data_IF_045808557047
#
_entry.id   IF_045808557047
#
_cell.length_a   1.000
_cell.length_b   1.000
_cell.length_c   1.000
_cell.angle_alpha   90.00
_cell.angle_beta   90.00
_cell.angle_gamma   90.00
#
_symmetry.space_group_name_H-M   'P 1'
#
loop_
_entity.id
_entity.type
_entity.pdbx_description
1 polymer ?
#
# COMPACT_ATOMS: atom_id res chain seq x y z
N UNK A 1 -44.32 16.68 7.02
CA UNK A 1 -43.52 15.63 6.34
C UNK A 1 -42.19 15.23 6.81
N UNK A 2 -42.01 14.21 7.41
CA UNK A 2 -41.10 13.57 8.02
C UNK A 2 -39.38 13.98 6.89
N UNK A 3 -38.61 14.16 6.86
CA UNK A 3 -37.71 13.44 6.21
C UNK A 3 -37.32 12.52 5.96
N UNK A 4 -36.72 11.70 4.92
CA UNK A 4 -36.46 10.73 4.48
C UNK A 4 -35.52 9.91 5.50
N UNK A 5 -34.39 10.74 5.94
CA UNK A 5 -33.62 10.40 6.93
C UNK A 5 -34.14 10.10 8.32
N UNK A 6 -35.32 10.83 8.71
CA UNK A 6 -36.09 10.67 10.08
C UNK A 6 -36.91 9.80 10.05
N UNK A 7 -37.48 9.12 8.63
CA UNK A 7 -38.17 7.78 8.56
C UNK A 7 -37.37 6.49 8.73
N UNK A 8 -35.80 6.32 8.41
CA UNK A 8 -35.22 5.71 8.56
C UNK A 8 -34.89 5.88 9.55
N UNK A 9 -34.27 6.82 10.15
CA UNK A 9 -33.71 6.91 11.80
C UNK A 9 -34.76 6.02 12.98
N UNK A 10 -36.34 6.60 12.63
CA UNK A 10 -37.02 5.49 13.12
C UNK A 10 -37.76 4.62 13.41
N UNK A 11 -37.64 3.69 11.95
CA UNK A 11 -37.54 2.58 11.61
C UNK A 11 -36.56 1.67 12.52
N UNK A 12 -34.87 1.96 12.46
CA UNK A 12 -33.98 1.51 12.99
C UNK A 12 -34.10 1.57 14.56
N UNK A 13 -35.01 2.98 14.88
CA UNK A 13 -34.95 3.15 16.71
C UNK A 13 -36.22 2.05 17.16
N UNK A 14 -37.06 2.01 16.55
CA UNK A 14 -38.29 0.69 16.52
C UNK A 14 -37.70 -0.70 16.27
N UNK A 15 -37.07 -1.16 15.79
CA UNK A 15 -36.04 -2.31 15.55
C UNK A 15 -35.23 -2.47 16.42
N UNK A 16 -34.99 -1.79 17.27
CA UNK A 16 -34.17 -1.94 18.24
C UNK A 16 -34.70 -1.70 19.65
N UNK A 17 -35.85 -1.44 19.62
CA UNK A 17 -36.38 -1.47 20.99
C UNK A 17 -36.81 -2.96 21.71
N UNK A 18 -36.16 -2.48 22.87
CA UNK A 18 -36.31 -4.20 23.65
C UNK A 18 -34.73 -4.89 23.68
N UNK A 19 -34.01 -4.27 22.74
CA UNK A 19 -32.70 -5.24 22.51
C UNK A 19 -31.76 -4.24 23.51
N UNK A 20 -31.25 -5.18 24.37
CA UNK A 20 -30.10 -5.03 25.47
C UNK A 20 -28.93 -4.32 24.73
N UNK A 21 -28.05 -3.95 25.39
CA UNK A 21 -26.35 -3.48 24.65
C UNK A 21 -26.02 -4.75 24.21
N UNK A 22 -25.43 -4.70 23.05
CA UNK A 22 -24.71 -5.72 22.77
C UNK A 22 -23.16 -5.93 23.20
N UNK A 23 -22.94 -7.44 23.57
CA UNK A 23 -22.23 -7.94 24.37
C UNK A 23 -21.01 -7.26 23.78
N UNK A 24 -19.71 -6.97 24.51
CA UNK A 24 -18.74 -6.61 24.34
C UNK A 24 -17.59 -7.69 23.61
N UNK A 25 -16.95 -7.61 22.47
CA UNK A 25 -16.27 -8.44 21.77
C UNK A 25 -14.90 -8.90 21.97
N UNK A 26 -15.30 -10.39 21.59
CA UNK A 26 -13.92 -10.89 22.64
C UNK A 26 -12.80 -10.36 21.50
N UNK A 27 -11.98 -10.05 22.24
CA UNK A 27 -10.21 -9.46 21.52
C UNK A 27 -9.24 -10.53 22.21
N UNK A 28 -9.40 -11.84 21.72
CA UNK A 28 -8.14 -12.19 21.81
C UNK A 28 -7.48 -12.76 21.07
N UNK A 29 -6.87 -12.04 20.48
CA UNK A 29 -5.33 -11.81 19.40
C UNK A 29 -4.95 -12.22 19.77
N UNK A 30 -3.46 -13.04 19.05
CA UNK A 30 -1.85 -12.54 19.55
C UNK A 30 -1.64 -11.15 19.40
N UNK A 31 -0.78 -10.60 20.29
CA UNK A 31 -0.56 -9.41 20.33
C UNK A 31 0.68 -9.10 20.11
N UNK A 32 1.82 -10.36 20.77
CA UNK A 32 3.17 -10.04 20.67
C UNK A 32 3.52 -11.06 20.04
N UNK A 33 5.11 -10.78 18.57
CA UNK A 33 5.74 -11.51 18.41
C UNK A 33 6.43 -12.15 19.06
N UNK A 34 7.20 -13.56 18.85
CA UNK A 34 7.62 -14.44 19.50
C UNK A 34 9.15 -14.35 18.03
N UNK A 35 8.74 -14.11 17.13
CA UNK A 35 9.92 -13.99 15.95
C UNK A 35 11.19 -12.66 16.37
N UNK A 36 12.26 -13.05 15.82
CA UNK A 36 13.22 -11.83 15.75
C UNK A 36 12.81 -11.16 14.19
N UNK A 37 13.91 -10.21 14.89
CA UNK A 37 13.30 -9.27 13.22
C UNK A 37 14.05 -10.16 12.48
N UNK A 38 14.98 -10.60 11.91
CA UNK A 38 15.79 -11.41 10.51
C UNK A 38 14.49 -12.62 10.73
N UNK A 39 13.91 -13.16 11.31
CA UNK A 39 12.55 -14.18 10.76
C UNK A 39 11.39 -13.33 10.60
N UNK A 40 11.34 -12.31 10.87
CA UNK A 40 9.92 -11.54 10.76
C UNK A 40 9.92 -11.13 9.17
N UNK A 41 11.39 -10.60 8.54
CA UNK A 41 11.97 -10.45 7.40
C UNK A 41 11.66 -11.27 6.23
N UNK A 42 12.58 -12.55 6.84
CA UNK A 42 12.61 -13.85 6.28
C UNK A 42 10.77 -14.51 5.47
N UNK A 43 10.21 -14.26 6.86
CA UNK A 43 8.70 -14.68 6.96
C UNK A 43 7.43 -13.89 5.89
N UNK A 44 8.27 -12.24 5.32
CA UNK A 44 7.38 -10.96 4.94
C UNK A 44 8.07 -11.66 3.55
N UNK A 45 9.17 -11.96 3.21
CA UNK A 45 9.63 -12.46 1.76
C UNK A 45 9.20 -13.43 1.25
N UNK A 46 9.05 -14.36 2.33
CA UNK A 46 8.61 -15.46 1.91
C UNK A 46 7.03 -15.37 1.33
N UNK A 47 5.90 -14.81 2.10
CA UNK A 47 4.81 -14.39 1.71
C UNK A 47 4.46 -13.61 0.29
N UNK A 48 5.57 -12.45 0.57
CA UNK A 48 5.73 -11.54 -1.14
C UNK A 48 5.50 -12.88 -2.20
N UNK A 49 6.86 -13.33 -1.83
CA UNK A 49 7.17 -14.49 -3.05
C UNK A 49 5.66 -15.29 -3.85
N UNK A 50 5.35 -15.77 -2.79
CA UNK A 50 4.14 -16.74 -2.79
C UNK A 50 2.69 -16.14 -3.80
N UNK A 51 2.91 -14.43 -3.14
CA UNK A 51 1.99 -13.79 -3.84
C UNK A 51 2.55 -13.01 -5.25
N UNK A 52 3.45 -13.95 -5.62
CA UNK A 52 4.03 -13.04 -7.11
C UNK A 52 4.42 -11.98 -7.32
N UNK A 53 4.87 -10.90 -6.43
CA UNK A 53 5.91 -10.16 -5.79
C UNK A 53 7.04 -10.44 -6.22
N UNK A 54 7.60 -9.52 -6.89
CA UNK A 54 9.63 -9.26 -7.01
C UNK A 54 10.02 -8.66 -5.42
N UNK A 55 11.27 -9.69 -4.74
CA UNK A 55 11.48 -8.73 -3.52
C UNK A 55 13.08 -8.52 -3.26
N UNK A 56 13.18 -7.41 -3.64
CA UNK A 56 15.20 -6.54 -3.43
C UNK A 56 14.86 -6.10 -2.12
N UNK A 57 16.50 -5.81 -1.97
CA UNK A 57 17.05 -5.15 -0.16
C UNK A 57 18.03 -4.06 -1.10
N UNK A 58 18.00 -2.97 -0.36
CA UNK A 58 18.09 -2.11 -0.45
C UNK A 58 18.84 -1.20 0.74
N UNK A 59 20.09 -0.68 0.68
CA UNK A 59 20.43 0.42 1.84
C UNK A 59 20.54 2.16 1.35
N UNK A 60 20.84 2.74 2.36
CA UNK A 60 21.19 4.25 1.85
C UNK A 60 22.20 4.45 0.81
N UNK A 61 23.25 3.52 0.37
CA UNK A 61 24.41 3.26 -1.29
C UNK A 61 23.15 3.45 -1.90
N UNK A 62 22.61 2.57 -1.93
CA UNK A 62 22.41 1.43 -3.32
C UNK A 62 20.60 1.78 -4.13
N UNK A 63 20.13 2.33 -2.49
CA UNK A 63 18.26 2.15 -3.27
C UNK A 63 18.47 3.23 -4.41
N UNK A 64 19.00 4.03 -4.60
CA UNK A 64 18.44 4.41 -6.50
C UNK A 64 19.07 4.15 -6.97
N UNK A 65 20.02 2.91 -6.98
CA UNK A 65 20.14 2.37 -8.37
C UNK A 65 19.32 1.13 -8.47
N UNK A 66 18.84 0.40 -7.24
CA UNK A 66 17.54 -0.74 -7.62
C UNK A 66 16.70 -0.19 -7.69
N UNK A 67 16.18 0.96 -7.52
CA UNK A 67 14.96 1.84 -8.20
C UNK A 67 14.78 2.00 -9.58
N UNK A 68 16.39 2.35 -10.10
CA UNK A 68 16.74 2.66 -11.58
C UNK A 68 16.85 1.21 -12.21
N UNK A 69 17.31 0.40 -11.60
CA UNK A 69 16.97 -1.36 -12.62
C UNK A 69 15.38 -1.57 -12.68
N UNK A 70 14.63 -1.66 -11.34
CA UNK A 70 13.45 -1.73 -11.53
C UNK A 70 12.64 -1.25 -12.62
N UNK A 71 12.77 0.08 -12.36
CA UNK A 71 12.16 1.67 -13.56
C UNK A 71 12.56 0.75 -15.18
N UNK A 72 13.73 0.36 -15.61
CA UNK A 72 14.57 0.18 -16.53
C UNK A 72 15.48 1.88 -17.08
N UNK A 73 15.21 1.51 -18.61
CA UNK A 73 16.45 3.09 -18.95
C UNK A 73 15.20 3.55 -19.39
N UNK A 74 14.18 3.16 -20.22
CA UNK A 74 13.00 3.59 -20.50
C UNK A 74 11.88 4.06 -19.77
N UNK A 75 11.40 4.93 -18.87
CA UNK A 75 10.22 5.06 -18.11
C UNK A 75 9.81 6.40 -17.52
N UNK A 76 8.74 6.55 -17.78
CA UNK A 76 8.43 7.92 -17.27
C UNK A 76 7.38 6.84 -16.07
N UNK A 77 7.59 7.73 -14.62
CA UNK A 77 7.04 7.03 -13.18
C UNK A 77 6.63 8.01 -12.44
N UNK A 78 5.65 7.88 -11.22
CA UNK A 78 5.27 8.95 -11.14
C UNK A 78 5.64 8.58 -9.29
N UNK A 79 5.80 9.61 -8.42
CA UNK A 79 6.00 9.84 -7.13
C UNK A 79 5.36 10.71 -6.24
N UNK A 80 4.95 10.40 -5.12
CA UNK A 80 3.82 11.32 -4.07
C UNK A 80 5.05 12.44 -3.64
N UNK A 81 4.67 13.70 -3.28
CA UNK A 81 5.36 14.94 -2.87
C UNK A 81 6.89 14.69 -2.24
N UNK A 82 6.16 13.86 -0.65
CA UNK A 82 6.32 13.49 0.50
C UNK A 82 7.78 12.28 0.11
N UNK A 83 7.54 11.60 -0.64
CA UNK A 83 8.79 10.41 -1.44
C UNK A 83 10.49 11.35 -1.26
N UNK A 84 11.11 10.53 0.32
CA UNK A 84 12.67 10.68 0.01
C UNK A 84 13.24 10.81 -1.77
N UNK A 85 13.76 11.99 -1.84
CA UNK A 85 14.72 12.68 -2.84
C UNK A 85 15.65 11.63 -3.66
N UNK A 86 16.39 11.29 -2.32
CA UNK A 86 17.79 10.49 -1.80
C UNK A 86 17.11 9.06 -2.90
N UNK A 87 16.13 8.63 -2.61
CA UNK A 87 15.75 7.29 -3.31
C UNK A 87 15.83 7.33 -4.43
N UNK A 88 15.38 8.77 -5.21
CA UNK A 88 14.85 8.76 -6.61
C UNK A 88 16.22 8.32 -7.45
N UNK A 89 16.41 7.26 -8.47
CA UNK A 89 17.50 8.22 -9.61
C UNK A 89 17.59 9.01 -10.38
N UNK A 90 18.40 9.97 -10.93
CA UNK A 90 19.08 10.61 -11.71
C UNK A 90 18.26 10.69 -12.82
N UNK A 91 17.26 11.66 -13.32
CA UNK A 91 16.33 11.85 -14.39
C UNK A 91 17.18 11.83 -15.49
N UNK A 92 17.07 10.93 -16.58
CA UNK A 92 17.88 10.71 -17.86
C UNK A 92 17.16 11.27 -19.06
N UNK A 93 17.04 11.74 -20.08
CA UNK A 93 16.68 11.60 -21.55
C UNK A 93 15.21 10.81 -21.54
N UNK A 94 15.47 9.39 -21.27
CA UNK A 94 14.35 8.30 -22.10
C UNK A 94 13.59 8.24 -20.11
N UNK A 95 14.12 8.62 -18.92
CA UNK A 95 13.98 8.34 -17.46
C UNK A 95 13.35 9.08 -17.16
N UNK A 96 12.07 9.94 -16.40
CA UNK A 96 11.72 10.88 -15.94
C UNK A 96 10.63 10.68 -15.12
N UNK A 97 10.54 11.53 -13.81
CA UNK A 97 9.61 11.08 -12.91
C UNK A 97 8.80 12.33 -13.00
N UNK A 98 7.34 12.31 -12.54
CA UNK A 98 6.63 13.27 -12.24
C UNK A 98 6.28 13.04 -10.79
N UNK A 99 5.98 14.43 -10.40
CA UNK A 99 5.31 14.20 -8.89
C UNK A 99 3.65 14.72 -8.81
N UNK A 100 2.67 13.57 -7.88
CA UNK A 100 1.93 14.08 -7.31
C UNK A 100 1.78 14.74 -6.31
N UNK A 101 0.50 16.09 -6.25
CA UNK A 101 0.81 16.79 -5.15
C UNK A 101 -0.10 16.01 -4.14
N UNK A 102 -0.50 14.62 -4.24
CA UNK A 102 -1.74 14.26 -3.30
C UNK A 102 -3.20 14.87 -2.87
N UNK A 103 -3.36 15.44 -3.96
CA UNK A 103 -4.89 16.23 -3.58
C UNK A 103 -5.39 17.00 -4.68
N UNK A 104 -6.42 16.67 -5.27
CA UNK A 104 -7.05 17.28 -6.40
C UNK A 104 -7.46 18.64 -6.21
N UNK A 105 -7.39 19.36 -4.78
CA UNK A 105 -7.68 20.85 -4.95
C UNK A 105 -6.02 21.75 -4.61
N UNK A 106 -4.93 20.66 -4.95
CA UNK A 106 -3.71 20.78 -5.47
C UNK A 106 -3.29 21.44 -6.83
N UNK A 107 -2.59 22.92 -7.20
CA UNK A 107 -1.92 21.83 -8.81
C UNK A 107 -1.10 21.14 -8.23
N UNK A 108 -0.73 20.67 -9.49
CA UNK A 108 0.40 19.45 -9.64
C UNK A 108 -0.56 17.95 -9.09
N UNK A 109 -1.72 17.81 -8.90
CA UNK A 109 -2.57 16.59 -8.92
C UNK A 109 -2.83 15.88 -10.46
N UNK A 110 -2.30 15.22 -10.45
CA UNK A 110 -2.38 14.01 -11.91
C UNK A 110 -3.85 13.44 -12.03
N UNK A 111 -4.03 13.83 -13.13
CA UNK A 111 -5.35 13.35 -13.71
C UNK A 111 -5.19 11.68 -14.02
N UNK A 112 -6.27 10.97 -14.24
CA UNK A 112 -6.64 9.67 -14.23
C UNK A 112 -5.53 9.28 -15.81
N UNK A 113 -6.31 10.10 -16.57
CA UNK A 113 -5.17 9.88 -18.20
C UNK A 113 -3.74 10.25 -17.93
N UNK A 114 -3.21 11.00 -16.95
CA UNK A 114 -1.89 11.11 -17.21
C UNK A 114 -1.18 10.05 -16.14
N UNK A 115 -1.82 9.17 -14.93
CA UNK A 115 -1.61 8.62 -14.15
C UNK A 115 -1.62 7.29 -14.98
N UNK A 116 -2.35 6.82 -16.37
CA UNK A 116 -2.86 5.73 -17.29
C UNK A 116 -1.18 5.88 -18.02
N UNK A 117 -0.94 6.84 -18.20
CA UNK A 117 0.16 7.20 -19.50
C UNK A 117 1.48 7.18 -18.61
N UNK A 118 1.53 6.81 -17.66
CA UNK A 118 2.98 6.51 -16.92
C UNK A 118 3.40 4.87 -16.42
N UNK A 119 4.46 4.31 -16.64
CA UNK A 119 4.92 3.06 -16.78
C UNK A 119 4.70 2.78 -15.40
N UNK A 120 5.07 3.41 -14.47
CA UNK A 120 5.17 2.89 -12.89
C UNK A 120 5.09 3.95 -11.49
N UNK A 121 4.57 3.51 -10.91
CA UNK A 121 4.59 4.26 -9.41
C UNK A 121 5.98 4.12 -8.42
N UNK A 122 6.71 4.94 -7.36
CA UNK A 122 7.44 4.87 -6.58
C UNK A 122 6.94 5.13 -5.18
N UNK A 123 6.66 4.52 -4.30
CA UNK A 123 5.74 5.00 -3.18
C UNK A 123 7.14 4.46 -2.03
N UNK A 124 7.00 4.73 -0.34
CA UNK A 124 6.80 4.26 0.13
C UNK A 124 6.06 3.74 1.35
N UNK A 125 6.09 2.75 2.54
CA UNK A 125 5.20 2.54 2.92
C UNK A 125 5.04 2.86 4.55
N UNK A 126 3.61 2.21 5.03
CA UNK A 126 3.46 2.63 6.45
C UNK A 126 3.89 1.38 7.49
N UNK A 127 3.82 0.55 7.44
CA UNK A 127 3.71 -0.86 8.14
C UNK A 127 3.38 -1.80 7.27
N UNK A 128 4.53 -3.16 7.43
CA UNK A 128 3.97 -4.07 6.86
C UNK A 128 3.93 -5.69 7.37
N UNK A 129 3.09 -6.44 7.37
CA UNK A 129 2.33 -7.48 8.32
C UNK A 129 3.02 -8.99 8.02
N UNK A 130 4.17 -9.38 8.42
CA UNK A 130 4.90 -10.64 7.92
C UNK A 130 3.77 -11.91 7.67
N UNK A 131 3.70 -11.86 8.97
CA UNK A 131 1.95 -13.44 8.61
C UNK A 131 1.42 -13.15 7.55
N UNK A 132 0.70 -11.69 6.92
CA UNK A 132 0.53 -12.14 5.75
C UNK A 132 0.51 -11.73 4.71
N UNK A 133 1.79 -11.27 4.67
CA UNK A 133 2.25 -10.40 3.35
C UNK A 133 2.06 -9.57 3.17
N UNK A 134 1.37 -8.78 3.90
CA UNK A 134 0.56 -7.47 3.67
C UNK A 134 1.08 -6.08 3.88
N UNK A 135 1.49 -5.26 2.81
CA UNK A 135 1.95 -3.84 3.28
C UNK A 135 0.68 -2.69 2.96
N UNK A 136 1.06 -2.54 4.02
CA UNK A 136 -0.23 -1.20 4.51
C UNK A 136 0.34 0.46 4.03
N UNK A 137 -0.49 0.95 3.40
CA UNK A 137 -0.26 2.55 2.50
C UNK A 137 -1.34 3.43 3.94
N UNK A 138 -1.21 4.00 4.24
CA UNK A 138 -2.41 5.16 4.82
C UNK A 138 -2.20 6.54 4.50
N UNK A 139 -1.93 6.66 3.49
CA UNK A 139 -1.90 8.34 2.52
C UNK A 139 -1.22 9.08 3.33
N UNK A 140 0.03 8.54 3.63
CA UNK A 140 1.39 9.63 4.57
C UNK A 140 1.91 9.91 2.84
N UNK A 141 2.74 11.14 3.29
CA UNK A 141 3.38 11.87 2.13
C UNK A 141 3.60 10.77 1.32
N UNK A 142 4.87 10.18 1.66
CA UNK A 142 5.59 8.67 1.01
C UNK A 142 4.90 8.24 0.17
N UNK A 143 3.63 8.37 0.41
CA UNK A 143 2.39 6.79 0.04
C UNK A 143 1.68 7.67 -0.95
N UNK A 144 1.52 8.48 -1.26
CA UNK A 144 0.77 9.39 -1.76
C UNK A 144 -1.01 9.41 -1.71
N UNK A 145 -1.81 9.65 -2.31
CA UNK A 145 -3.22 9.33 -2.87
C UNK A 145 -3.68 7.91 -3.19
N UNK A 146 -4.10 7.56 -3.25
CA UNK A 146 -4.37 6.04 -3.66
C UNK A 146 -4.33 5.27 -4.91
N UNK A 147 -4.84 6.84 -5.77
CA UNK A 147 -5.20 6.71 -7.19
C UNK A 147 -3.46 6.28 -7.79
N UNK A 148 -2.63 6.93 -7.43
CA UNK A 148 -1.50 7.01 -8.11
C UNK A 148 -0.65 5.16 -8.26
N UNK A 149 -1.18 4.41 -6.70
CA UNK A 149 -0.53 2.99 -6.56
C UNK A 149 -1.74 2.26 -7.30
N UNK A 150 -2.51 2.28 -7.94
CA UNK A 150 -3.70 1.67 -8.21
C UNK A 150 -3.60 1.66 -10.08
N UNK A 151 -3.26 3.07 -10.81
CA UNK A 151 -3.69 3.11 -12.06
C UNK A 151 -2.50 3.10 -12.69
N UNK A 152 -1.27 3.38 -12.22
CA UNK A 152 -0.35 2.62 -12.64
C UNK A 152 0.53 1.02 -13.11
N UNK A 153 0.77 0.29 -14.09
CA UNK A 153 0.55 -0.55 -14.28
C UNK A 153 2.10 -1.66 -13.02
N UNK A 154 3.00 -0.97 -13.13
CA UNK A 154 4.29 -1.24 -11.97
C UNK A 154 4.00 -0.67 -10.57
N UNK A 155 4.19 -0.98 -9.64
CA UNK A 155 4.28 -0.59 -8.20
C UNK A 155 5.64 -0.87 -7.90
N UNK A 156 6.65 -0.04 -7.64
CA UNK A 156 7.75 -0.37 -6.69
C UNK A 156 7.41 0.63 -5.35
N UNK A 157 7.38 -0.48 -4.05
CA UNK A 157 7.24 -0.31 -2.71
C UNK A 157 8.49 -0.19 -2.28
N UNK A 158 8.59 0.57 -1.58
CA UNK A 158 9.94 0.94 -0.52
C UNK A 158 9.51 0.70 0.71
N UNK A 159 9.49 -0.59 1.42
CA UNK A 159 9.60 -1.02 2.99
C UNK A 159 10.24 -1.07 3.81
N UNK A 160 10.89 0.29 4.91
CA UNK A 160 11.61 0.01 5.47
C UNK A 160 11.81 -0.72 7.01
N UNK A 161 12.78 -1.73 7.14
CA UNK A 161 12.87 -2.84 7.43
C UNK A 161 12.79 -2.69 9.03
N UNK A 162 12.36 -1.41 10.03
CA UNK A 162 12.10 -1.07 11.10
C UNK A 162 10.32 -0.98 10.93
N UNK A 163 9.61 -0.87 9.51
CA UNK A 163 8.40 -0.99 10.05
C UNK A 163 7.58 -2.39 9.68
N UNK A 164 8.57 -3.16 9.58
CA UNK A 164 7.79 -4.61 9.86
C UNK A 164 7.31 -5.15 11.03
N UNK A 165 6.10 -5.92 10.98
CA UNK A 165 6.20 -6.89 11.93
C UNK A 165 5.35 -7.77 11.35
N UNK A 166 5.37 -9.02 12.95
CA UNK A 166 5.07 -10.20 12.47
C UNK A 166 3.48 -9.85 12.37
N UNK A 167 2.74 -9.56 13.22
CA UNK A 167 0.98 -9.39 13.07
C UNK A 167 0.45 -8.47 12.97
N UNK A 168 -0.88 -8.73 12.49
CA UNK A 168 -1.86 -7.81 12.05
C UNK A 168 -2.65 -6.86 13.33
N UNK A 169 -2.67 -7.20 14.04
CA UNK A 169 -2.85 -6.12 15.27
C UNK A 169 -1.64 -5.22 15.61
N UNK A 170 -0.50 -5.69 15.28
CA UNK A 170 0.39 -4.73 15.38
C UNK A 170 0.54 -3.93 14.52
N UNK A 171 0.25 -4.09 13.30
CA UNK A 171 0.33 -3.38 11.85
C UNK A 171 -0.96 -2.32 12.25
N UNK A 172 -2.12 -2.99 12.63
CA UNK A 172 -3.18 -2.02 13.05
C UNK A 172 -2.66 -0.73 13.65
N UNK A 173 -1.81 -0.92 14.59
CA UNK A 173 -1.33 -0.11 16.18
C UNK A 173 -1.02 0.94 15.44
N UNK A 174 -0.17 0.72 13.99
CA UNK A 174 1.07 1.84 13.23
C UNK A 174 -0.04 2.77 12.44
N UNK A 175 -1.78 2.35 12.04
CA UNK A 175 -2.16 2.90 11.32
C UNK A 175 -2.94 4.53 11.65
N UNK A 176 -3.36 5.63 11.09
CA UNK A 176 -4.42 6.24 11.32
C UNK A 176 -5.72 6.34 10.52
N UNK A 177 -6.16 5.61 11.41
CA UNK A 177 -7.88 5.01 11.45
C UNK A 177 -8.89 6.26 10.68
N UNK A 178 -8.26 7.67 10.64
CA UNK A 178 -9.11 8.34 10.04
C UNK A 178 -8.42 8.61 8.12
N UNK A 179 -7.74 7.89 8.40
CA UNK A 179 -7.03 8.30 6.49
C UNK A 179 -7.36 7.05 6.08
N UNK A 180 -7.71 7.13 4.37
CA UNK A 180 -7.49 6.00 3.83
C UNK A 180 -6.48 4.79 4.04
N UNK A 181 -6.90 3.52 4.33
CA UNK A 181 -5.66 2.51 4.25
C UNK A 181 -6.00 1.50 2.81
N UNK A 182 -5.09 1.17 2.14
CA UNK A 182 -4.38 0.46 0.98
C UNK A 182 -4.27 -0.76 1.73
N UNK A 183 -4.06 -1.78 1.78
CA UNK A 183 -3.66 -3.28 2.05
C UNK A 183 -3.57 -4.00 0.69
N UNK A 184 -2.03 -3.99 0.84
CA UNK A 184 -1.58 -4.99 -0.80
C UNK A 184 -0.82 -6.30 -0.17
N UNK A 185 -1.23 -7.40 -1.14
CA UNK A 185 -0.72 -8.44 -0.48
C UNK A 185 -0.73 -9.09 -1.95
N UNK A 186 0.42 -8.87 -2.96
CA UNK A 186 1.29 -8.95 -3.79
C UNK A 186 0.45 -8.03 -4.95
N UNK A 187 0.78 -8.22 -6.22
CA UNK A 187 0.34 -8.15 -7.44
C UNK A 187 -1.24 -7.43 -7.66
N UNK A 188 -1.89 -7.21 -8.19
CA UNK A 188 -3.31 -7.29 -8.52
C UNK A 188 -3.47 -8.76 -8.90
N UNK A 189 -4.67 -9.30 -8.81
CA UNK A 189 -5.22 -10.13 -9.39
C UNK A 189 -6.62 -10.94 -8.94
N UNK A 190 -7.70 -11.34 -9.91
CA UNK A 190 -8.34 -11.59 -8.81
C UNK A 190 -8.54 -13.70 -9.25
N UNK A 191 -8.90 -14.17 -8.59
CA UNK A 191 -9.09 -15.54 -9.02
C UNK A 191 -10.94 -16.32 -8.82
N UNK A 192 -11.36 -15.44 -8.64
CA UNK A 192 -12.84 -15.09 -8.42
C UNK A 192 -13.72 -16.47 -9.49
N UNK A 193 -12.91 -16.46 -10.22
CA UNK A 193 -13.75 -17.38 -11.50
C UNK A 193 -12.91 -18.61 -11.61
N UNK A 194 -12.89 -19.90 -11.25
CA UNK A 194 -12.36 -20.68 -12.01
C UNK A 194 -11.25 -21.11 -11.77
N UNK A 195 -11.29 -20.44 -10.40
CA UNK A 195 -9.56 -20.78 -9.61
C UNK A 195 -8.42 -20.15 -10.44
N UNK A 196 -8.46 -19.63 -11.43
CA UNK A 196 -7.25 -18.95 -12.76
C UNK A 196 -7.08 -17.59 -12.51
N UNK A 197 -6.03 -17.32 -11.73
CA UNK A 197 -5.61 -16.41 -11.46
C UNK A 197 -5.55 -15.01 -13.18
N UNK A 198 -6.21 -14.25 -12.78
CA UNK A 198 -6.21 -12.81 -13.97
C UNK A 198 -5.65 -11.87 -13.28
N UNK A 199 -4.73 -11.38 -14.47
CA UNK A 199 -3.69 -10.69 -13.53
C UNK A 199 -4.45 -8.84 -14.11
N UNK A 200 -4.22 -7.56 -13.32
CA UNK A 200 -4.37 -6.54 -13.67
C UNK A 200 -6.00 -5.70 -13.42
N UNK A 201 -6.93 -6.57 -12.81
CA UNK A 201 -8.24 -6.44 -12.79
C UNK A 201 -8.22 -4.79 -11.73
N UNK A 202 -7.37 -5.25 -10.59
CA UNK A 202 -8.17 -3.66 -9.79
C UNK A 202 -6.44 -2.84 -9.08
N UNK A 203 -5.01 -2.93 -10.32
CA UNK A 203 -4.25 -2.31 -9.79
C UNK A 203 -3.07 -3.15 -10.78
N UNK A 204 -1.81 -2.31 -10.09
CA UNK A 204 -0.36 -2.88 -10.65
C UNK A 204 -0.04 -3.97 -11.18
N UNK A 205 -0.05 -4.75 -12.42
CA UNK A 205 0.34 -5.76 -12.88
C UNK A 205 1.57 -6.44 -12.14
N UNK A 206 2.57 -5.88 -11.97
CA UNK A 206 3.57 -6.14 -11.37
C UNK A 206 4.18 -5.34 -9.63
N UNK A 207 4.34 -5.96 -9.27
CA UNK A 207 4.62 -5.40 -7.46
C UNK A 207 6.34 -5.83 -7.14
N UNK A 208 7.08 -4.72 -7.12
CA UNK A 208 8.42 -5.10 -6.81
C UNK A 208 8.72 -4.46 -5.40
N UNK A 209 9.04 -5.41 -4.28
CA UNK A 209 9.10 -4.65 -2.97
C UNK A 209 10.53 -4.66 -2.85
N UNK A 210 11.17 -3.52 -2.21
CA UNK A 210 12.22 -3.05 -2.14
C UNK A 210 12.10 -2.99 -0.31
N UNK A 211 12.98 -4.43 0.21
CA UNK A 211 12.86 -4.30 1.58
C UNK A 211 14.36 -2.99 2.06
N UNK A 212 14.25 -1.41 3.11
CA UNK A 212 15.39 -1.19 2.65
C UNK A 212 15.30 -1.22 4.14
N UNK A 213 16.89 -1.25 4.58
CA UNK A 213 17.65 -1.18 5.55
C UNK A 213 18.27 -0.08 5.64
N UNK A 214 17.77 1.11 6.56
CA UNK A 214 18.33 2.31 6.91
C UNK A 214 19.77 2.02 7.72
N UNK A 215 20.17 1.40 7.87
CA UNK A 215 21.09 1.27 9.06
C UNK A 215 22.95 0.79 7.92
#
# INVERSE_FOLDING_TARGET
MSSAKEDILARIRSSLEGVGPAPEPVRNYRRVSELTEDQTIDMLVGRLIDYKANVFFANPENISEVIAERLGEKSTYVVPEGLDKKWLPADTAERKHVTDSGSTLKPGCLSLKELDAVDAVVTGSTVSCAETGTIFLNTNPEEGRRAITLVPDHHICVVPRSTVVELVPEAIERITYTRPVTMISGPSATSDIELIRVEGVHGPRTLDVIIYDAK
#
